data_IF_290101171807
#
_entry.id   IF_290101171807
#
_cell.length_a   1.000
_cell.length_b   1.000
_cell.length_c   1.000
_cell.angle_alpha   90.00
_cell.angle_beta   90.00
_cell.angle_gamma   90.00
#
_symmetry.space_group_name_H-M   'P 1'
#
loop_
_entity.id
_entity.type
_entity.pdbx_description
1 polymer ?
2 non-polymer ?
3 non-polymer ?
4 non-polymer ?
5 non-polymer ?
6 water ?
#
# COMPACT_ATOMS: atom_id res chain seq x y z
N UNK A 1 -16.29 -4.63 13.37
CA UNK A 1 -17.40 -5.54 13.78
C UNK A 1 -17.58 -6.71 12.80
N UNK A 2 -17.72 -6.39 11.52
CA UNK A 2 -17.97 -7.40 10.47
C UNK A 2 -17.26 -8.73 10.72
N UNK A 3 -18.05 -9.79 10.80
CA UNK A 3 -17.53 -11.11 11.10
C UNK A 3 -17.06 -11.81 9.83
N UNK A 4 -16.24 -12.85 10.00
CA UNK A 4 -15.85 -13.70 8.89
C UNK A 4 -17.05 -14.55 8.47
N UNK A 5 -17.91 -14.88 9.43
CA UNK A 5 -19.12 -15.65 9.17
C UNK A 5 -20.14 -14.82 8.39
N UNK A 6 -20.27 -13.54 8.75
CA UNK A 6 -21.11 -12.64 7.99
C UNK A 6 -20.68 -12.60 6.53
N UNK A 7 -19.38 -12.73 6.29
CA UNK A 7 -18.85 -12.62 4.94
C UNK A 7 -18.94 -13.95 4.19
N UNK A 8 -18.55 -15.04 4.84
CA UNK A 8 -18.63 -16.36 4.25
C UNK A 8 -20.08 -16.71 3.86
N UNK A 9 -21.03 -16.28 4.68
CA UNK A 9 -22.44 -16.53 4.43
C UNK A 9 -23.02 -15.56 3.40
N UNK A 10 -22.28 -14.49 3.09
CA UNK A 10 -22.65 -13.62 1.97
C UNK A 10 -22.14 -14.27 0.68
N UNK A 11 -20.94 -14.84 0.76
CA UNK A 11 -20.30 -15.48 -0.37
C UNK A 11 -20.96 -16.83 -0.69
N UNK A 12 -21.51 -17.47 0.34
CA UNK A 12 -22.18 -18.75 0.18
C UNK A 12 -23.43 -18.64 -0.68
N UNK A 13 -23.96 -17.42 -0.80
CA UNK A 13 -25.15 -17.17 -1.59
C UNK A 13 -24.76 -16.65 -2.97
N UNK A 14 -23.47 -16.65 -3.25
CA UNK A 14 -22.95 -16.23 -4.54
C UNK A 14 -23.11 -17.37 -5.57
N UNK A 15 -23.35 -17.00 -6.81
CA UNK A 15 -23.24 -17.94 -7.92
C UNK A 15 -21.78 -18.29 -8.17
N UNK A 16 -21.34 -19.44 -7.65
CA UNK A 16 -19.94 -19.84 -7.70
C UNK A 16 -19.37 -20.07 -9.10
N UNK A 17 -20.21 -19.95 -10.12
CA UNK A 17 -19.78 -20.17 -11.50
C UNK A 17 -19.52 -18.83 -12.18
N UNK A 18 -19.88 -17.75 -11.48
CA UNK A 18 -19.79 -16.41 -12.05
C UNK A 18 -19.11 -15.42 -11.12
N UNK A 19 -18.10 -15.88 -10.38
CA UNK A 19 -17.35 -15.01 -9.48
C UNK A 19 -16.58 -13.97 -10.30
N UNK A 20 -16.82 -12.70 -10.01
CA UNK A 20 -16.09 -11.62 -10.66
C UNK A 20 -15.13 -10.97 -9.67
N UNK A 21 -14.22 -10.16 -10.19
CA UNK A 21 -13.29 -9.41 -9.35
C UNK A 21 -13.59 -7.94 -9.51
N UNK A 22 -13.80 -7.26 -8.38
CA UNK A 22 -14.10 -5.84 -8.41
C UNK A 22 -13.11 -5.01 -7.60
N UNK A 23 -13.00 -3.74 -7.95
CA UNK A 23 -12.16 -2.80 -7.24
C UNK A 23 -12.55 -1.40 -7.70
N UNK A 24 -12.11 -0.39 -6.97
CA UNK A 24 -12.36 0.99 -7.35
C UNK A 24 -11.35 1.43 -8.38
N UNK A 25 -11.80 2.20 -9.37
CA UNK A 25 -10.94 2.63 -10.47
C UNK A 25 -9.93 3.69 -10.10
N UNK A 26 -8.85 3.27 -9.43
CA UNK A 26 -7.79 4.17 -9.02
C UNK A 26 -6.68 3.39 -8.36
N UNK A 27 -5.61 4.10 -7.97
CA UNK A 27 -4.53 3.53 -7.17
C UNK A 27 -3.69 2.48 -7.90
N UNK A 28 -4.22 1.26 -7.98
CA UNK A 28 -3.53 0.15 -8.64
C UNK A 28 -4.51 -0.69 -9.46
N UNK A 29 -5.70 -0.16 -9.73
CA UNK A 29 -6.76 -0.95 -10.34
C UNK A 29 -6.41 -1.47 -11.74
N UNK A 30 -5.63 -0.70 -12.49
CA UNK A 30 -5.30 -1.09 -13.87
C UNK A 30 -4.75 -2.51 -13.99
N UNK A 31 -3.83 -2.89 -13.11
CA UNK A 31 -3.29 -4.24 -13.17
C UNK A 31 -4.06 -5.21 -12.29
N UNK A 32 -4.81 -4.69 -11.33
CA UNK A 32 -5.75 -5.52 -10.59
C UNK A 32 -6.81 -6.05 -11.55
N UNK A 33 -7.32 -5.18 -12.42
CA UNK A 33 -8.34 -5.57 -13.37
C UNK A 33 -7.74 -6.35 -14.54
N UNK A 34 -6.65 -5.85 -15.11
CA UNK A 34 -5.93 -6.59 -16.15
C UNK A 34 -5.55 -7.99 -15.70
N UNK A 35 -4.95 -8.10 -14.52
CA UNK A 35 -4.54 -9.39 -13.99
C UNK A 35 -5.71 -10.35 -13.87
N UNK A 36 -6.86 -9.82 -13.45
CA UNK A 36 -8.08 -10.59 -13.33
C UNK A 36 -8.55 -11.12 -14.69
N UNK A 37 -8.63 -10.24 -15.68
CA UNK A 37 -8.99 -10.65 -17.03
C UNK A 37 -8.05 -11.75 -17.51
N UNK A 38 -6.75 -11.57 -17.31
CA UNK A 38 -5.75 -12.53 -17.77
C UNK A 38 -5.91 -13.89 -17.11
N UNK A 39 -6.52 -13.92 -15.93
CA UNK A 39 -6.78 -15.18 -15.23
C UNK A 39 -8.17 -15.76 -15.54
N UNK A 40 -8.96 -15.04 -16.34
CA UNK A 40 -10.23 -15.57 -16.81
C UNK A 40 -11.45 -14.98 -16.16
N UNK A 41 -11.25 -14.03 -15.24
CA UNK A 41 -12.36 -13.40 -14.56
C UNK A 41 -12.98 -12.32 -15.41
N UNK A 42 -14.27 -12.10 -15.21
CA UNK A 42 -14.91 -10.89 -15.66
C UNK A 42 -14.72 -9.86 -14.53
N UNK A 43 -14.52 -8.60 -14.88
CA UNK A 43 -14.12 -7.59 -13.90
C UNK A 43 -15.12 -6.45 -13.76
N UNK A 44 -15.24 -5.95 -12.54
CA UNK A 44 -16.10 -4.79 -12.24
C UNK A 44 -15.26 -3.62 -11.72
N UNK A 45 -15.45 -2.45 -12.32
CA UNK A 45 -14.72 -1.26 -11.93
C UNK A 45 -15.65 -0.15 -11.47
N UNK A 46 -15.56 0.22 -10.19
CA UNK A 46 -16.29 1.40 -9.71
C UNK A 46 -15.60 2.66 -10.21
N UNK A 47 -16.35 3.51 -10.90
CA UNK A 47 -15.78 4.70 -11.50
C UNK A 47 -16.76 5.88 -11.43
N UNK A 48 -16.43 6.99 -12.09
CA UNK A 48 -17.29 8.17 -12.10
C UNK A 48 -16.97 9.03 -13.31
N UNK A 49 -17.89 9.92 -13.66
CA UNK A 49 -17.68 10.80 -14.80
C UNK A 49 -16.43 11.64 -14.55
N UNK A 50 -15.62 11.80 -15.58
CA UNK A 50 -14.37 12.55 -15.45
C UNK A 50 -13.15 11.71 -15.12
N UNK A 51 -13.37 10.53 -14.54
CA UNK A 51 -12.27 9.65 -14.13
C UNK A 51 -12.34 8.22 -14.71
N UNK A 52 -13.12 8.03 -15.78
CA UNK A 52 -13.38 6.69 -16.31
C UNK A 52 -12.57 6.37 -17.56
N UNK A 53 -12.07 7.41 -18.21
CA UNK A 53 -11.34 7.25 -19.48
C UNK A 53 -10.20 6.21 -19.49
N UNK A 54 -9.35 6.21 -18.45
CA UNK A 54 -8.23 5.26 -18.48
C UNK A 54 -8.70 3.81 -18.50
N UNK A 55 -9.79 3.55 -17.78
CA UNK A 55 -10.34 2.21 -17.64
C UNK A 55 -11.13 1.79 -18.88
N UNK A 56 -11.59 2.78 -19.63
CA UNK A 56 -12.31 2.52 -20.87
C UNK A 56 -11.33 2.28 -22.00
N UNK A 57 -10.31 3.13 -22.10
CA UNK A 57 -9.37 3.04 -23.21
C UNK A 57 -8.37 1.90 -23.04
N UNK A 58 -8.11 1.50 -21.80
CA UNK A 58 -7.23 0.36 -21.58
C UNK A 58 -8.02 -0.95 -21.65
N UNK A 59 -9.35 -0.85 -21.71
CA UNK A 59 -10.24 -1.99 -22.02
C UNK A 59 -10.14 -3.07 -20.97
N UNK A 60 -10.11 -2.65 -19.72
CA UNK A 60 -9.67 -3.50 -18.63
C UNK A 60 -10.84 -3.89 -17.74
N UNK A 61 -11.98 -3.22 -17.94
CA UNK A 61 -13.15 -3.50 -17.11
C UNK A 61 -14.33 -3.93 -17.97
N UNK A 62 -14.98 -5.01 -17.55
CA UNK A 62 -16.12 -5.54 -18.29
C UNK A 62 -17.41 -4.81 -17.90
N UNK A 63 -17.57 -4.55 -16.62
CA UNK A 63 -18.74 -3.84 -16.11
C UNK A 63 -18.31 -2.60 -15.33
N UNK A 64 -18.95 -1.46 -15.62
CA UNK A 64 -18.74 -0.25 -14.82
C UNK A 64 -19.90 0.00 -13.87
N UNK A 65 -19.59 0.28 -12.61
CA UNK A 65 -20.57 0.81 -11.67
C UNK A 65 -20.25 2.28 -11.39
N UNK A 66 -20.96 3.18 -12.04
CA UNK A 66 -20.75 4.62 -11.86
C UNK A 66 -21.33 5.13 -10.53
N UNK A 67 -20.55 5.96 -9.83
CA UNK A 67 -21.03 6.65 -8.63
C UNK A 67 -20.93 8.16 -8.84
N UNK A 68 -21.70 8.92 -8.07
CA UNK A 68 -21.67 10.38 -8.18
C UNK A 68 -20.31 10.93 -7.72
N UNK A 69 -19.82 10.38 -6.62
CA UNK A 69 -18.51 10.69 -6.07
C UNK A 69 -18.01 9.41 -5.42
N UNK A 70 -16.69 9.20 -5.43
CA UNK A 70 -16.13 7.95 -4.92
C UNK A 70 -16.51 7.70 -3.48
N UNK A 71 -17.01 8.75 -2.81
CA UNK A 71 -17.42 8.61 -1.42
C UNK A 71 -18.65 7.70 -1.31
N UNK A 72 -19.41 7.60 -2.40
CA UNK A 72 -20.66 6.83 -2.41
C UNK A 72 -20.46 5.32 -2.34
N UNK A 73 -19.23 4.86 -2.57
CA UNK A 73 -18.95 3.42 -2.63
C UNK A 73 -19.24 2.70 -1.31
N UNK A 74 -19.49 3.47 -0.27
CA UNK A 74 -19.91 2.89 1.01
C UNK A 74 -21.42 2.65 1.02
N UNK A 75 -22.14 3.42 0.20
CA UNK A 75 -23.60 3.33 0.15
C UNK A 75 -24.10 1.91 -0.03
N UNK A 76 -25.23 1.61 0.60
CA UNK A 76 -25.78 0.27 0.57
C UNK A 76 -26.24 -0.09 -0.83
N UNK A 77 -26.55 0.92 -1.64
CA UNK A 77 -26.93 0.70 -3.03
C UNK A 77 -25.79 0.07 -3.83
N UNK A 78 -24.57 0.51 -3.53
CA UNK A 78 -23.38 0.05 -4.27
C UNK A 78 -22.95 -1.34 -3.79
N UNK A 79 -23.05 -1.57 -2.49
CA UNK A 79 -22.72 -2.88 -1.94
C UNK A 79 -23.63 -3.97 -2.54
N UNK A 80 -24.86 -3.59 -2.88
CA UNK A 80 -25.82 -4.54 -3.42
C UNK A 80 -25.50 -4.96 -4.84
N UNK A 81 -25.25 -3.98 -5.71
CA UNK A 81 -24.81 -4.26 -7.06
C UNK A 81 -23.61 -5.20 -7.06
N UNK A 82 -22.65 -4.93 -6.16
CA UNK A 82 -21.45 -5.75 -6.09
C UNK A 82 -21.76 -7.17 -5.65
N UNK A 83 -22.74 -7.31 -4.78
CA UNK A 83 -23.15 -8.63 -4.30
C UNK A 83 -23.93 -9.38 -5.37
N UNK A 84 -24.69 -8.65 -6.18
CA UNK A 84 -25.50 -9.25 -7.24
C UNK A 84 -24.63 -9.65 -8.43
N UNK A 85 -23.41 -9.11 -8.48
CA UNK A 85 -22.47 -9.39 -9.55
C UNK A 85 -21.50 -10.47 -9.12
N UNK A 86 -21.69 -10.97 -7.90
CA UNK A 86 -20.81 -12.01 -7.34
C UNK A 86 -19.35 -11.57 -7.23
N UNK A 87 -19.15 -10.29 -6.95
CA UNK A 87 -17.81 -9.70 -6.86
C UNK A 87 -17.09 -9.97 -5.55
N UNK A 88 -15.84 -10.42 -5.67
CA UNK A 88 -14.88 -10.34 -4.58
C UNK A 88 -14.10 -9.04 -4.79
N UNK A 89 -14.17 -8.13 -3.82
CA UNK A 89 -13.49 -6.84 -3.91
C UNK A 89 -12.01 -6.95 -3.54
N UNK A 90 -11.15 -6.38 -4.38
CA UNK A 90 -9.73 -6.27 -4.05
C UNK A 90 -9.46 -4.86 -3.51
N UNK A 91 -9.08 -4.77 -2.24
CA UNK A 91 -8.91 -3.47 -1.60
C UNK A 91 -7.58 -2.82 -1.93
N UNK A 92 -7.57 -1.50 -1.96
CA UNK A 92 -6.36 -0.73 -2.14
C UNK A 92 -6.45 0.66 -1.51
N UNK A 93 -5.32 1.38 -1.52
CA UNK A 93 -5.21 2.71 -0.91
C UNK A 93 -6.39 3.64 -1.10
N UNK A 94 -6.71 3.92 -2.37
CA UNK A 94 -7.79 4.85 -2.70
C UNK A 94 -9.15 4.35 -2.25
N UNK A 95 -9.31 3.02 -2.25
CA UNK A 95 -10.58 2.42 -1.88
C UNK A 95 -10.84 2.59 -0.39
N UNK A 96 -9.85 2.23 0.42
CA UNK A 96 -9.95 2.37 1.86
C UNK A 96 -10.19 3.82 2.25
N UNK A 97 -9.54 4.74 1.55
CA UNK A 97 -9.69 6.16 1.80
C UNK A 97 -11.08 6.69 1.45
N UNK A 98 -11.53 6.43 0.22
CA UNK A 98 -12.80 6.95 -0.25
C UNK A 98 -13.99 6.29 0.43
N UNK A 99 -13.84 5.03 0.80
CA UNK A 99 -14.90 4.29 1.47
C UNK A 99 -14.94 4.67 2.95
N UNK A 100 -13.77 4.77 3.55
CA UNK A 100 -13.63 5.05 4.97
C UNK A 100 -13.24 3.80 5.70
N UNK A 101 -12.08 3.81 6.34
CA UNK A 101 -11.56 2.63 7.02
C UNK A 101 -12.52 2.06 8.07
N UNK A 102 -13.32 2.93 8.67
CA UNK A 102 -14.30 2.47 9.66
C UNK A 102 -15.47 1.80 8.95
N UNK A 103 -15.98 2.45 7.91
CA UNK A 103 -16.97 1.83 7.04
C UNK A 103 -16.48 0.50 6.45
N UNK A 104 -15.18 0.38 6.22
CA UNK A 104 -14.61 -0.85 5.68
C UNK A 104 -14.62 -1.96 6.71
N UNK A 105 -14.39 -1.60 7.98
CA UNK A 105 -14.24 -2.62 9.03
C UNK A 105 -15.58 -3.20 9.50
N UNK A 106 -16.67 -2.45 9.34
CA UNK A 106 -17.97 -2.89 9.87
C UNK A 106 -19.24 -2.37 9.16
N UNK A 107 -19.09 -1.79 7.98
CA UNK A 107 -20.24 -1.31 7.23
C UNK A 107 -20.24 -1.79 5.77
N UNK A 108 -19.11 -2.35 5.33
CA UNK A 108 -18.96 -2.77 3.92
C UNK A 108 -19.18 -4.27 3.76
N UNK A 109 -20.43 -4.65 3.51
CA UNK A 109 -20.79 -6.07 3.45
C UNK A 109 -20.60 -6.67 2.06
N UNK A 110 -19.34 -6.82 1.67
CA UNK A 110 -18.98 -7.44 0.39
C UNK A 110 -17.71 -8.23 0.62
N UNK A 111 -17.66 -9.47 0.12
CA UNK A 111 -16.44 -10.27 0.28
C UNK A 111 -15.23 -9.49 -0.21
N UNK A 112 -14.11 -9.64 0.48
CA UNK A 112 -12.93 -8.80 0.20
C UNK A 112 -11.70 -9.66 0.28
N UNK A 113 -10.84 -9.57 -0.74
CA UNK A 113 -9.58 -10.30 -0.71
C UNK A 113 -8.64 -9.70 0.33
N UNK A 114 -8.08 -10.54 1.19
CA UNK A 114 -7.17 -10.09 2.23
C UNK A 114 -7.70 -10.20 3.65
N UNK A 115 -6.90 -9.75 4.61
CA UNK A 115 -7.26 -9.78 6.03
C UNK A 115 -7.81 -8.43 6.45
N UNK A 116 -9.13 -8.35 6.57
CA UNK A 116 -9.86 -7.11 6.82
C UNK A 116 -9.42 -6.40 8.11
N UNK A 117 -9.15 -7.18 9.15
CA UNK A 117 -8.78 -6.62 10.46
C UNK A 117 -7.44 -5.89 10.39
N UNK A 118 -6.52 -6.39 9.58
CA UNK A 118 -5.15 -5.91 9.58
C UNK A 118 -4.98 -4.59 8.83
N UNK A 119 -6.03 -4.14 8.15
CA UNK A 119 -5.97 -2.86 7.46
C UNK A 119 -5.86 -1.71 8.46
N UNK A 120 -6.21 -1.98 9.70
CA UNK A 120 -6.18 -0.98 10.76
C UNK A 120 -4.75 -0.85 11.29
N UNK A 121 -4.00 -1.94 11.23
CA UNK A 121 -2.62 -1.93 11.66
C UNK A 121 -1.69 -1.21 10.67
N UNK A 122 -2.22 -0.83 9.51
CA UNK A 122 -1.43 -0.09 8.52
C UNK A 122 -1.78 1.39 8.60
N UNK A 123 -2.89 1.70 9.25
CA UNK A 123 -3.37 3.07 9.33
C UNK A 123 -2.81 3.78 10.55
N UNK A 124 -2.53 3.01 11.60
CA UNK A 124 -2.10 3.58 12.87
C UNK A 124 -0.61 3.36 13.10
N UNK A 125 0.11 4.47 13.25
CA UNK A 125 1.56 4.45 13.40
C UNK A 125 2.05 3.58 14.56
N UNK A 126 1.28 3.56 15.65
CA UNK A 126 1.62 2.77 16.84
C UNK A 126 1.52 1.26 16.60
N UNK A 127 0.46 0.84 15.92
CA UNK A 127 0.27 -0.58 15.57
C UNK A 127 1.35 -1.04 14.60
N UNK A 128 1.59 -0.23 13.58
CA UNK A 128 2.61 -0.52 12.58
C UNK A 128 3.98 -0.69 13.22
N UNK A 129 4.36 0.25 14.08
CA UNK A 129 5.65 0.19 14.77
C UNK A 129 5.73 -0.98 15.72
N UNK A 130 4.60 -1.27 16.37
CA UNK A 130 4.50 -2.44 17.24
C UNK A 130 4.79 -3.70 16.43
N UNK A 131 4.10 -3.84 15.30
CA UNK A 131 4.29 -4.98 14.41
C UNK A 131 5.74 -5.13 13.95
N UNK A 132 6.30 -4.05 13.40
CA UNK A 132 7.65 -4.09 12.84
C UNK A 132 8.71 -4.31 13.90
N UNK A 133 8.51 -3.67 15.05
CA UNK A 133 9.41 -3.83 16.19
C UNK A 133 9.35 -5.26 16.69
N UNK A 134 8.14 -5.76 16.89
CA UNK A 134 7.97 -7.13 17.38
C UNK A 134 8.40 -8.19 16.38
N UNK A 135 8.21 -7.91 15.09
CA UNK A 135 8.68 -8.81 14.04
C UNK A 135 10.21 -8.86 14.03
N UNK A 136 10.83 -7.82 14.59
CA UNK A 136 12.29 -7.75 14.65
C UNK A 136 12.88 -7.07 13.43
N UNK A 137 12.17 -6.08 12.91
CA UNK A 137 12.67 -5.35 11.73
C UNK A 137 13.30 -4.00 12.10
N UNK A 138 14.43 -3.70 11.48
CA UNK A 138 15.08 -2.39 11.64
C UNK A 138 14.14 -1.29 11.22
N UNK A 139 14.00 -0.29 12.10
CA UNK A 139 13.24 0.93 11.80
C UNK A 139 14.10 2.14 12.17
N UNK A 140 13.71 3.33 11.69
CA UNK A 140 14.37 4.57 12.10
C UNK A 140 14.13 4.86 13.60
N UNK A 141 15.13 5.40 14.28
CA UNK A 141 14.96 5.80 15.68
C UNK A 141 13.85 6.83 15.81
N UNK A 142 13.01 6.69 16.82
CA UNK A 142 11.97 7.68 17.08
C UNK A 142 12.46 8.72 18.08
N UNK A 143 11.98 9.96 17.94
CA UNK A 143 12.33 11.04 18.86
C UNK A 143 11.09 11.62 19.52
N UNK A 144 11.05 11.56 20.85
CA UNK A 144 9.87 11.97 21.61
C UNK A 144 9.55 13.45 21.48
N UNK A 145 10.58 14.29 21.43
CA UNK A 145 10.38 15.73 21.29
C UNK A 145 11.53 16.42 20.56
N UNK A 146 11.27 17.61 20.02
CA UNK A 146 12.29 18.42 19.35
C UNK A 146 13.58 18.58 20.16
N UNK A 147 13.49 18.45 21.49
CA UNK A 147 14.66 18.60 22.35
C UNK A 147 15.58 17.37 22.34
N UNK A 148 15.10 16.27 21.77
CA UNK A 148 15.88 15.03 21.75
C UNK A 148 16.74 14.89 20.49
N UNK A 149 16.59 15.82 19.56
CA UNK A 149 17.31 15.78 18.29
C UNK A 149 18.82 15.84 18.51
N UNK A 150 19.53 14.82 18.06
CA UNK A 150 20.99 14.77 18.19
C UNK A 150 21.63 14.42 16.85
N UNK A 151 20.81 14.42 15.81
CA UNK A 151 21.28 14.11 14.46
C UNK A 151 20.31 14.69 13.45
N UNK A 152 20.43 14.25 12.20
CA UNK A 152 19.49 14.69 11.18
C UNK A 152 18.20 13.90 11.33
N UNK A 153 17.07 14.59 11.27
CA UNK A 153 15.79 13.94 11.42
C UNK A 153 14.85 14.39 10.33
N UNK A 154 13.83 13.57 10.08
CA UNK A 154 12.73 13.99 9.22
C UNK A 154 11.50 14.13 10.10
N UNK A 155 10.69 15.14 9.83
CA UNK A 155 9.52 15.40 10.66
C UNK A 155 8.24 15.29 9.84
N UNK A 156 7.36 14.39 10.26
CA UNK A 156 6.14 14.08 9.53
C UNK A 156 4.88 14.52 10.29
N UNK A 157 3.81 14.79 9.54
CA UNK A 157 2.54 15.22 10.13
C UNK A 157 1.36 14.48 9.51
N UNK A 164 4.82 16.61 1.99
CA UNK A 164 3.79 17.65 1.86
C UNK A 164 4.02 18.79 2.86
N UNK A 165 3.94 18.48 4.15
CA UNK A 165 4.28 19.42 5.20
C UNK A 165 5.55 19.00 5.92
N UNK A 166 6.26 18.05 5.34
CA UNK A 166 7.47 17.48 5.92
C UNK A 166 8.63 18.48 5.95
N UNK A 167 9.59 18.25 6.85
CA UNK A 167 10.85 18.99 6.82
C UNK A 167 11.98 18.23 7.50
N UNK A 168 13.20 18.66 7.20
CA UNK A 168 14.42 18.06 7.75
C UNK A 168 15.03 19.01 8.77
N UNK A 169 15.52 18.45 9.88
CA UNK A 169 16.15 19.26 10.91
C UNK A 169 17.41 18.57 11.42
N UNK A 170 18.42 19.36 11.78
CA UNK A 170 19.64 18.80 12.36
C UNK A 170 19.89 19.28 13.79
N UNK A 171 18.96 20.06 14.34
CA UNK A 171 19.03 20.50 15.73
C UNK A 171 17.66 20.92 16.24
N UNK A 172 17.55 21.04 17.56
CA UNK A 172 16.31 21.53 18.17
C UNK A 172 15.98 22.92 17.62
N UNK A 173 17.00 23.79 17.59
CA UNK A 173 16.84 25.14 17.07
C UNK A 173 16.26 25.13 15.66
N UNK A 174 16.85 24.32 14.79
CA UNK A 174 16.38 24.24 13.41
C UNK A 174 14.93 23.76 13.34
N UNK A 175 14.58 22.79 14.17
CA UNK A 175 13.21 22.30 14.23
C UNK A 175 12.20 23.46 14.36
N UNK A 176 12.44 24.38 15.29
CA UNK A 176 11.51 25.47 15.52
C UNK A 176 11.58 26.54 14.45
N UNK A 177 12.77 26.79 13.94
CA UNK A 177 12.93 27.73 12.84
C UNK A 177 12.05 27.30 11.67
N UNK A 178 12.10 26.00 11.35
CA UNK A 178 11.34 25.46 10.22
C UNK A 178 9.85 25.31 10.51
N UNK A 179 9.52 24.81 11.69
CA UNK A 179 8.12 24.73 12.10
C UNK A 179 7.46 26.09 11.95
N UNK A 180 8.09 27.12 12.52
CA UNK A 180 7.63 28.51 12.39
C UNK A 180 7.51 28.98 10.95
N UNK A 181 8.54 28.72 10.16
CA UNK A 181 8.53 29.07 8.75
C UNK A 181 7.28 28.52 8.07
N UNK A 182 7.01 27.24 8.29
CA UNK A 182 5.85 26.58 7.67
C UNK A 182 4.53 27.05 8.28
N UNK A 183 4.61 27.64 9.47
CA UNK A 183 3.44 28.14 10.17
C UNK A 183 2.97 29.46 9.56
N UNK A 184 3.92 30.37 9.37
CA UNK A 184 3.62 31.69 8.83
C UNK A 184 3.27 31.65 7.34
N UNK A 185 3.71 30.60 6.66
CA UNK A 185 3.44 30.43 5.24
C UNK A 185 2.10 29.74 5.00
N UNK A 186 1.45 29.35 6.09
CA UNK A 186 0.11 28.76 6.03
C UNK A 186 0.10 27.28 5.66
N UNK A 187 1.29 26.71 5.51
CA UNK A 187 1.41 25.29 5.15
C UNK A 187 1.07 24.40 6.35
N UNK A 188 1.39 24.89 7.54
CA UNK A 188 1.26 24.06 8.74
C UNK A 188 0.59 24.83 9.88
N UNK A 189 -0.22 24.12 10.67
CA UNK A 189 -0.93 24.73 11.78
C UNK A 189 -0.46 24.17 13.12
N UNK A 190 -0.69 24.93 14.19
CA UNK A 190 -0.25 24.55 15.54
C UNK A 190 -0.63 23.13 15.94
N UNK A 191 -1.79 22.67 15.48
CA UNK A 191 -2.28 21.34 15.84
C UNK A 191 -1.40 20.25 15.23
N UNK A 192 -0.95 20.47 14.00
CA UNK A 192 -0.09 19.52 13.32
C UNK A 192 1.28 19.43 14.00
N UNK A 193 1.91 20.59 14.21
CA UNK A 193 3.23 20.64 14.85
C UNK A 193 3.21 20.20 16.30
N UNK A 194 2.02 20.20 16.90
CA UNK A 194 1.86 19.71 18.27
C UNK A 194 2.01 18.19 18.32
N UNK A 195 1.56 17.53 17.25
CA UNK A 195 1.61 16.07 17.18
C UNK A 195 2.63 15.59 16.16
N UNK A 196 3.65 16.40 15.93
CA UNK A 196 4.71 16.09 14.97
C UNK A 196 5.37 14.75 15.29
N UNK A 197 5.63 13.96 14.25
CA UNK A 197 6.39 12.73 14.42
C UNK A 197 7.81 12.93 13.90
N UNK A 198 8.77 12.76 14.80
CA UNK A 198 10.17 13.02 14.51
C UNK A 198 10.94 11.71 14.51
N UNK A 199 11.61 11.41 13.39
CA UNK A 199 12.43 10.20 13.35
C UNK A 199 13.75 10.41 12.63
N UNK A 200 14.69 9.52 12.91
CA UNK A 200 15.98 9.52 12.26
C UNK A 200 15.85 9.61 10.74
N UNK A 201 16.53 10.59 10.15
CA UNK A 201 16.63 10.64 8.69
C UNK A 201 17.59 9.54 8.28
N UNK A 202 17.10 8.52 7.58
CA UNK A 202 17.96 7.44 7.12
C UNK A 202 18.53 7.81 5.75
N UNK A 203 19.84 7.74 5.61
CA UNK A 203 20.46 8.14 4.36
C UNK A 203 20.83 6.92 3.52
N UNK A 204 20.02 6.62 2.52
CA UNK A 204 20.28 5.46 1.69
C UNK A 204 19.45 5.38 0.43
N UNK A 205 19.42 4.18 -0.14
CA UNK A 205 18.71 3.94 -1.38
C UNK A 205 17.33 3.35 -1.10
N UNK A 206 16.30 3.91 -1.75
CA UNK A 206 14.93 3.45 -1.57
C UNK A 206 14.60 2.16 -2.34
N UNK A 207 14.11 1.18 -1.59
CA UNK A 207 13.56 -0.04 -2.17
C UNK A 207 12.22 -0.29 -1.51
N UNK A 208 11.14 -0.05 -2.26
CA UNK A 208 9.82 -0.46 -1.83
C UNK A 208 9.61 -1.88 -2.32
N UNK A 209 9.61 -2.83 -1.40
CA UNK A 209 9.62 -4.25 -1.73
C UNK A 209 8.21 -4.83 -1.66
N UNK A 210 7.75 -5.38 -2.78
CA UNK A 210 6.40 -5.90 -2.85
C UNK A 210 6.37 -7.41 -2.70
N UNK A 211 5.78 -7.87 -1.60
CA UNK A 211 5.72 -9.30 -1.31
C UNK A 211 4.29 -9.82 -1.56
N UNK A 212 4.15 -11.14 -1.62
CA UNK A 212 2.84 -11.77 -1.63
C UNK A 212 2.90 -12.97 -0.70
N UNK A 213 2.05 -12.97 0.33
CA UNK A 213 1.89 -14.17 1.15
C UNK A 213 0.73 -15.00 0.63
N UNK A 214 1.04 -16.22 0.24
CA UNK A 214 0.04 -17.15 -0.23
C UNK A 214 -0.39 -18.04 0.92
N UNK A 215 -1.63 -17.88 1.40
CA UNK A 215 -2.18 -18.71 2.47
C UNK A 215 -2.37 -20.14 1.99
N UNK A 216 -2.61 -20.32 0.70
CA UNK A 216 -2.76 -21.65 0.12
C UNK A 216 -1.44 -22.40 0.15
N UNK A 217 -0.35 -21.71 -0.16
CA UNK A 217 0.97 -22.35 -0.18
C UNK A 217 1.76 -22.15 1.12
N UNK A 218 1.25 -21.31 2.00
CA UNK A 218 1.98 -20.87 3.19
C UNK A 218 3.38 -20.42 2.82
N UNK A 219 3.46 -19.39 1.98
CA UNK A 219 4.74 -18.95 1.46
C UNK A 219 4.73 -17.46 1.19
N UNK A 220 5.85 -16.81 1.52
CA UNK A 220 6.06 -15.39 1.20
C UNK A 220 6.84 -15.31 -0.10
N UNK A 221 6.27 -14.64 -1.09
CA UNK A 221 6.94 -14.53 -2.39
C UNK A 221 7.38 -13.09 -2.63
N UNK A 222 8.50 -12.93 -3.33
CA UNK A 222 8.93 -11.62 -3.78
C UNK A 222 8.48 -11.34 -5.22
N UNK A 223 7.68 -10.29 -5.38
CA UNK A 223 7.08 -9.97 -6.67
C UNK A 223 7.78 -8.85 -7.43
N UNK A 224 8.34 -7.90 -6.70
CA UNK A 224 9.03 -6.78 -7.34
C UNK A 224 9.40 -5.64 -6.41
N UNK A 225 9.95 -4.57 -6.98
CA UNK A 225 10.45 -3.44 -6.21
C UNK A 225 10.40 -2.18 -7.05
N UNK A 226 10.14 -1.06 -6.39
CA UNK A 226 10.24 0.25 -7.03
C UNK A 226 10.92 1.24 -6.09
N UNK A 227 11.37 2.35 -6.65
CA UNK A 227 11.78 3.49 -5.84
C UNK A 227 10.81 4.63 -6.14
N UNK A 228 10.48 5.40 -5.11
CA UNK A 228 9.49 6.46 -5.24
C UNK A 228 10.02 7.60 -6.09
N UNK A 229 9.10 8.28 -6.75
CA UNK A 229 9.39 9.47 -7.55
C UNK A 229 8.48 10.54 -6.98
N UNK A 230 9.05 11.42 -6.16
CA UNK A 230 8.28 12.34 -5.34
C UNK A 230 8.52 13.81 -5.70
N UNK A 231 7.47 14.63 -5.60
CA UNK A 231 7.55 16.06 -5.90
C UNK A 231 7.22 16.84 -4.62
N UNK A 232 7.98 17.91 -4.32
CA UNK A 232 8.95 18.49 -5.24
C UNK A 232 10.36 17.96 -5.05
N UNK A 233 10.54 17.13 -4.03
CA UNK A 233 11.89 16.77 -3.62
C UNK A 233 12.76 16.32 -4.78
N UNK A 234 12.26 15.38 -5.59
CA UNK A 234 13.09 14.86 -6.69
C UNK A 234 13.35 15.91 -7.77
N UNK A 235 12.50 16.93 -7.83
CA UNK A 235 12.79 18.11 -8.66
C UNK A 235 13.77 19.08 -8.00
N UNK A 236 13.61 19.27 -6.69
CA UNK A 236 14.45 20.18 -5.89
C UNK A 236 15.93 19.81 -5.96
N UNK A 237 16.22 18.54 -5.66
CA UNK A 237 17.58 18.05 -5.59
C UNK A 237 18.20 17.89 -6.97
N UNK A 238 17.43 18.20 -8.00
CA UNK A 238 17.97 18.21 -9.35
C UNK A 238 18.38 19.62 -9.76
N UNK A 239 18.20 20.57 -8.84
CA UNK A 239 18.72 21.93 -9.01
C UNK A 239 20.12 21.94 -8.39
N UNK A 240 21.11 22.47 -9.13
CA UNK A 240 22.50 22.55 -8.61
C UNK A 240 22.54 23.30 -7.28
N UNK A 241 23.45 22.89 -6.40
CA UNK A 241 23.54 23.42 -5.04
C UNK A 241 23.60 24.95 -5.00
N UNK A 242 24.41 25.53 -5.87
CA UNK A 242 24.58 26.99 -5.89
C UNK A 242 23.26 27.68 -6.15
N UNK A 243 22.43 27.10 -7.01
CA UNK A 243 21.12 27.67 -7.27
C UNK A 243 20.10 27.37 -6.17
N UNK A 244 20.19 26.19 -5.55
CA UNK A 244 19.30 25.88 -4.44
C UNK A 244 19.46 26.90 -3.31
N UNK A 245 20.71 27.23 -2.99
CA UNK A 245 21.01 28.19 -1.93
C UNK A 245 20.43 29.58 -2.20
N UNK A 246 20.24 29.91 -3.47
CA UNK A 246 19.66 31.20 -3.85
C UNK A 246 18.14 31.18 -3.84
N UNK A 247 17.54 30.04 -3.56
CA UNK A 247 16.09 29.91 -3.59
C UNK A 247 15.50 29.81 -2.19
N UNK A 248 14.27 30.26 -2.04
CA UNK A 248 13.55 30.07 -0.79
C UNK A 248 12.48 29.00 -0.99
N UNK A 249 12.91 27.74 -0.94
CA UNK A 249 12.06 26.62 -1.30
C UNK A 249 12.17 25.51 -0.27
N UNK A 250 11.02 24.99 0.16
CA UNK A 250 11.00 23.86 1.07
C UNK A 250 10.70 22.58 0.33
N UNK A 251 11.32 21.47 0.73
CA UNK A 251 11.02 20.19 0.12
C UNK A 251 9.63 19.69 0.48
N UNK A 252 8.99 19.01 -0.47
CA UNK A 252 7.80 18.24 -0.19
C UNK A 252 7.99 16.85 -0.77
N UNK A 253 7.19 15.90 -0.29
CA UNK A 253 7.38 14.50 -0.61
C UNK A 253 6.09 13.85 -1.12
N UNK A 254 5.42 14.54 -2.04
CA UNK A 254 4.17 14.05 -2.61
C UNK A 254 4.44 12.96 -3.65
N UNK A 255 3.91 11.76 -3.43
CA UNK A 255 4.11 10.66 -4.39
C UNK A 255 3.54 11.01 -5.75
N UNK A 256 4.38 10.94 -6.79
CA UNK A 256 3.92 11.23 -8.14
C UNK A 256 4.11 10.07 -9.11
N UNK A 257 4.90 9.08 -8.73
CA UNK A 257 5.22 7.99 -9.65
C UNK A 257 6.28 7.07 -9.11
N UNK A 258 6.66 6.09 -9.92
CA UNK A 258 7.58 5.05 -9.48
C UNK A 258 8.56 4.67 -10.58
N UNK A 259 9.74 4.24 -10.16
CA UNK A 259 10.81 3.87 -11.05
C UNK A 259 11.20 2.43 -10.66
N UNK A 260 11.41 1.56 -11.65
CA UNK A 260 11.84 0.19 -11.36
C UNK A 260 13.26 0.13 -10.84
N UNK A 261 13.53 -0.83 -9.96
CA UNK A 261 14.86 -1.03 -9.41
C UNK A 261 14.97 -2.50 -9.02
N UNK A 262 16.19 -3.02 -9.01
CA UNK A 262 16.45 -4.34 -8.48
C UNK A 262 17.50 -4.18 -7.41
N UNK A 263 17.53 -5.10 -6.46
CA UNK A 263 18.48 -5.02 -5.37
C UNK A 263 19.69 -5.90 -5.66
N UNK A 264 20.80 -5.60 -4.99
CA UNK A 264 22.00 -6.43 -5.02
C UNK A 264 21.60 -7.84 -4.56
N UNK A 265 21.96 -8.86 -5.35
CA UNK A 265 21.40 -10.20 -5.14
C UNK A 265 21.74 -10.79 -3.77
N UNK A 266 22.96 -10.56 -3.29
CA UNK A 266 23.37 -11.01 -1.96
C UNK A 266 22.46 -10.50 -0.83
N UNK A 267 21.57 -9.56 -1.14
CA UNK A 267 20.70 -8.97 -0.11
C UNK A 267 19.31 -9.59 -0.09
N UNK A 268 19.06 -10.54 -0.99
CA UNK A 268 17.75 -11.17 -1.04
C UNK A 268 17.45 -12.06 0.19
N UNK A 269 18.47 -12.73 0.73
CA UNK A 269 18.19 -13.44 1.98
C UNK A 269 17.67 -12.52 3.07
N UNK A 270 18.21 -11.31 3.15
CA UNK A 270 17.72 -10.30 4.09
C UNK A 270 16.30 -9.88 3.71
N UNK A 271 16.10 -9.60 2.41
CA UNK A 271 14.78 -9.23 1.90
C UNK A 271 13.72 -10.27 2.27
N UNK A 272 14.04 -11.53 2.01
CA UNK A 272 13.11 -12.63 2.29
C UNK A 272 12.88 -12.81 3.79
N UNK A 273 13.97 -12.78 4.56
CA UNK A 273 13.88 -12.89 6.03
C UNK A 273 12.95 -11.83 6.62
N UNK A 274 13.03 -10.61 6.10
CA UNK A 274 12.17 -9.53 6.58
C UNK A 274 10.72 -9.84 6.31
N UNK A 275 10.44 -10.35 5.12
CA UNK A 275 9.08 -10.77 4.77
C UNK A 275 8.62 -11.92 5.65
N UNK A 276 9.49 -12.91 5.85
CA UNK A 276 9.14 -14.06 6.68
C UNK A 276 8.80 -13.63 8.11
N UNK A 277 9.60 -12.73 8.68
CA UNK A 277 9.39 -12.26 10.05
C UNK A 277 8.12 -11.47 10.21
N UNK A 278 7.89 -10.53 9.31
CA UNK A 278 6.66 -9.73 9.36
C UNK A 278 5.43 -10.62 9.34
N UNK A 279 5.48 -11.67 8.52
CA UNK A 279 4.37 -12.60 8.34
C UNK A 279 4.16 -13.46 9.59
N UNK A 280 5.24 -14.00 10.14
CA UNK A 280 5.17 -14.85 11.33
C UNK A 280 4.60 -14.10 12.54
N UNK A 281 4.96 -12.82 12.69
CA UNK A 281 4.46 -12.05 13.81
C UNK A 281 3.02 -11.61 13.61
N UNK A 282 2.67 -11.23 12.39
CA UNK A 282 1.31 -10.76 12.09
C UNK A 282 0.29 -11.88 12.27
N UNK A 283 0.75 -13.12 12.14
CA UNK A 283 -0.10 -14.28 12.42
C UNK A 283 -0.52 -14.28 13.89
N UNK A 284 0.44 -14.00 14.78
CA UNK A 284 0.20 -13.93 16.22
C UNK A 284 -0.64 -12.72 16.61
N UNK A 285 -0.29 -11.56 16.06
CA UNK A 285 -0.92 -10.30 16.48
C UNK A 285 -2.27 -10.01 15.84
N UNK A 286 -2.45 -10.44 14.58
CA UNK A 286 -3.73 -10.20 13.90
C UNK A 286 -4.16 -11.37 13.01
N UNK A 287 -4.66 -12.45 13.61
CA UNK A 287 -4.99 -13.67 12.86
C UNK A 287 -6.01 -13.42 11.74
N UNK A 288 -5.81 -14.06 10.57
CA UNK A 288 -4.73 -15.00 10.23
C UNK A 288 -3.41 -14.35 9.80
N UNK A 289 -3.30 -13.03 9.90
CA UNK A 289 -2.07 -12.34 9.56
C UNK A 289 -2.16 -11.64 8.23
N UNK A 290 -1.05 -11.63 7.49
CA UNK A 290 -1.01 -11.01 6.16
C UNK A 290 -1.66 -11.96 5.16
N UNK A 291 -2.49 -11.41 4.28
CA UNK A 291 -3.10 -12.21 3.23
C UNK A 291 -2.89 -11.51 1.89
N UNK A 292 -2.08 -12.13 1.03
CA UNK A 292 -1.83 -11.58 -0.28
C UNK A 292 -0.72 -10.53 -0.29
N UNK A 293 -0.97 -9.41 -0.99
CA UNK A 293 0.04 -8.38 -1.19
C UNK A 293 0.37 -7.58 0.07
N UNK A 294 1.66 -7.40 0.34
CA UNK A 294 2.13 -6.45 1.33
C UNK A 294 3.50 -5.89 0.93
N UNK A 295 3.77 -4.68 1.41
CA UNK A 295 4.94 -3.93 0.97
C UNK A 295 5.75 -3.43 2.17
N UNK A 296 7.06 -3.62 2.11
CA UNK A 296 7.98 -2.95 3.03
C UNK A 296 8.67 -1.81 2.30
N UNK A 297 8.46 -0.60 2.78
CA UNK A 297 9.09 0.58 2.20
C UNK A 297 10.35 0.91 2.98
N UNK A 298 11.50 0.69 2.34
CA UNK A 298 12.74 0.70 3.09
C UNK A 298 13.83 1.60 2.50
N UNK A 299 14.89 1.81 3.26
CA UNK A 299 16.05 2.53 2.80
C UNK A 299 17.27 1.70 3.14
N UNK A 300 18.14 1.50 2.16
CA UNK A 300 19.32 0.68 2.37
C UNK A 300 20.49 1.60 2.71
N UNK A 301 20.99 1.47 3.94
CA UNK A 301 22.11 2.31 4.36
C UNK A 301 23.43 1.74 3.88
N UNK A 302 24.51 2.51 4.08
CA UNK A 302 25.80 2.14 3.53
C UNK A 302 26.34 0.85 4.13
N UNK A 303 25.75 0.41 5.24
CA UNK A 303 26.13 -0.85 5.85
C UNK A 303 25.31 -2.04 5.32
N UNK A 304 24.55 -1.79 4.25
CA UNK A 304 23.74 -2.81 3.59
C UNK A 304 22.66 -3.38 4.50
N UNK A 305 22.07 -2.50 5.30
CA UNK A 305 20.97 -2.88 6.18
C UNK A 305 19.75 -2.16 5.69
N UNK A 306 18.65 -2.91 5.52
CA UNK A 306 17.41 -2.31 5.09
C UNK A 306 16.62 -1.81 6.29
N UNK A 307 16.30 -0.52 6.29
CA UNK A 307 15.56 0.09 7.39
C UNK A 307 14.18 0.45 6.87
N UNK A 308 13.14 -0.10 7.49
CA UNK A 308 11.81 0.15 6.97
C UNK A 308 11.09 1.29 7.68
N UNK A 309 10.77 2.32 6.90
CA UNK A 309 10.18 3.52 7.44
C UNK A 309 8.67 3.51 7.25
N UNK A 310 8.19 2.57 6.46
CA UNK A 310 6.76 2.41 6.23
C UNK A 310 6.41 1.00 5.74
N UNK A 311 5.12 0.69 5.75
CA UNK A 311 4.64 -0.58 5.25
C UNK A 311 3.15 -0.50 4.89
N UNK A 312 2.70 -1.45 4.08
CA UNK A 312 1.28 -1.58 3.75
C UNK A 312 0.85 -3.01 4.00
N UNK A 313 -0.43 -3.21 4.28
CA UNK A 313 -0.95 -4.54 4.58
C UNK A 313 -1.80 -5.04 3.42
N UNK A 314 -1.93 -4.18 2.42
CA UNK A 314 -2.55 -4.57 1.15
C UNK A 314 -1.64 -4.11 0.01
N UNK A 315 -2.18 -4.00 -1.20
CA UNK A 315 -1.36 -3.70 -2.36
C UNK A 315 -0.87 -2.25 -2.32
N UNK A 316 0.44 -2.06 -2.51
CA UNK A 316 1.06 -0.74 -2.56
C UNK A 316 1.09 -0.18 -3.99
N UNK A 317 0.96 1.14 -4.11
CA UNK A 317 0.89 1.80 -5.41
C UNK A 317 2.08 1.54 -6.33
N UNK A 318 3.22 1.20 -5.74
CA UNK A 318 4.43 0.98 -6.52
C UNK A 318 4.44 -0.25 -7.41
N UNK A 319 3.45 -1.14 -7.21
CA UNK A 319 3.30 -2.33 -8.05
C UNK A 319 2.97 -1.92 -9.48
N UNK A 320 2.57 -0.67 -9.67
CA UNK A 320 2.32 -0.15 -10.99
C UNK A 320 3.57 -0.14 -11.87
N UNK A 321 4.75 -0.11 -11.25
CA UNK A 321 5.99 -0.10 -12.02
C UNK A 321 6.22 -1.40 -12.80
N UNK A 322 5.62 -2.51 -12.35
CA UNK A 322 5.70 -3.77 -13.09
C UNK A 322 4.33 -4.35 -13.53
N UNK A 323 3.53 -3.53 -14.20
CA UNK A 323 2.24 -4.02 -14.71
C UNK A 323 2.44 -5.02 -15.86
N UNK A 324 3.58 -4.94 -16.52
CA UNK A 324 3.93 -5.88 -17.59
C UNK A 324 4.92 -6.89 -17.07
N UNK A 325 4.90 -7.11 -15.76
CA UNK A 325 5.85 -8.01 -15.12
C UNK A 325 7.16 -7.32 -14.83
N UNK A 326 7.99 -7.93 -14.00
CA UNK A 326 9.32 -7.39 -13.70
C UNK A 326 10.35 -8.49 -13.62
N UNK A 327 11.61 -8.12 -13.33
CA UNK A 327 12.71 -9.06 -13.16
C UNK A 327 12.46 -10.18 -12.15
N UNK A 328 11.86 -9.86 -11.02
CA UNK A 328 11.57 -10.89 -10.02
C UNK A 328 10.35 -11.75 -10.38
N UNK A 329 9.29 -11.11 -10.86
CA UNK A 329 8.03 -11.80 -11.13
C UNK A 329 8.17 -12.79 -12.29
N UNK A 330 9.06 -12.46 -13.23
CA UNK A 330 9.42 -13.33 -14.35
C UNK A 330 9.98 -14.68 -13.89
N UNK A 331 10.70 -14.69 -12.78
CA UNK A 331 11.50 -15.87 -12.42
C UNK A 331 10.67 -17.14 -12.18
N UNK A 332 9.48 -16.98 -11.61
CA UNK A 332 8.62 -18.12 -11.26
C UNK A 332 8.28 -19.02 -12.45
N UNK A 333 7.78 -18.41 -13.53
CA UNK A 333 7.33 -19.14 -14.70
C UNK A 333 7.69 -18.50 -16.03
N UNK A 334 8.61 -17.54 -16.02
CA UNK A 334 8.97 -16.80 -17.23
C UNK A 334 7.82 -16.02 -17.84
N UNK A 335 6.93 -15.53 -16.99
CA UNK A 335 5.75 -14.79 -17.44
C UNK A 335 5.80 -13.30 -17.05
N UNK A 336 5.12 -12.44 -17.82
CA UNK A 336 4.97 -11.03 -17.47
C UNK A 336 3.95 -10.85 -16.32
N UNK A 337 4.27 -11.39 -15.15
CA UNK A 337 3.34 -11.45 -14.02
C UNK A 337 3.33 -10.16 -13.20
N UNK A 338 2.16 -9.50 -13.13
CA UNK A 338 1.97 -8.36 -12.23
C UNK A 338 1.41 -8.79 -10.89
N UNK A 339 1.44 -7.88 -9.91
CA UNK A 339 0.83 -8.16 -8.61
C UNK A 339 -0.68 -8.39 -8.76
N UNK A 340 -1.34 -7.56 -9.57
CA UNK A 340 -2.76 -7.75 -9.85
C UNK A 340 -3.12 -9.15 -10.35
N UNK A 341 -2.27 -9.73 -11.22
CA UNK A 341 -2.52 -11.08 -11.74
C UNK A 341 -2.23 -12.15 -10.70
N UNK A 342 -1.24 -11.90 -9.85
CA UNK A 342 -0.91 -12.78 -8.73
C UNK A 342 -2.05 -12.85 -7.70
N UNK A 343 -2.70 -11.74 -7.48
CA UNK A 343 -3.89 -11.70 -6.61
C UNK A 343 -5.00 -12.56 -7.24
N UNK A 344 -5.31 -12.28 -8.51
CA UNK A 344 -6.36 -12.99 -9.25
C UNK A 344 -6.15 -14.50 -9.27
N UNK A 345 -4.91 -14.91 -9.42
CA UNK A 345 -4.57 -16.31 -9.45
C UNK A 345 -4.87 -16.99 -8.12
N UNK A 346 -4.53 -16.33 -7.01
CA UNK A 346 -4.81 -16.87 -5.69
C UNK A 346 -6.31 -17.02 -5.54
N UNK A 347 -7.06 -16.07 -6.06
CA UNK A 347 -8.50 -16.16 -6.03
C UNK A 347 -8.97 -17.37 -6.87
N UNK A 348 -8.45 -17.47 -8.10
CA UNK A 348 -8.73 -18.59 -8.99
C UNK A 348 -8.49 -19.92 -8.27
N UNK A 349 -7.25 -20.13 -7.84
CA UNK A 349 -6.87 -21.34 -7.13
C UNK A 349 -7.70 -21.64 -5.88
N UNK A 350 -8.07 -20.60 -5.15
CA UNK A 350 -8.87 -20.79 -3.94
C UNK A 350 -10.25 -21.32 -4.30
N UNK A 351 -10.90 -20.69 -5.28
CA UNK A 351 -12.18 -21.17 -5.79
C UNK A 351 -12.13 -22.63 -6.27
N UNK A 352 -11.06 -22.98 -6.98
CA UNK A 352 -10.89 -24.34 -7.51
C UNK A 352 -10.62 -25.39 -6.42
N UNK A 353 -10.01 -24.99 -5.31
CA UNK A 353 -9.66 -25.93 -4.26
C UNK A 353 -10.66 -25.88 -3.11
N UNK A 354 -11.69 -25.05 -3.27
CA UNK A 354 -12.69 -24.86 -2.23
C UNK A 354 -12.03 -24.39 -0.93
N UNK A 355 -11.33 -23.26 -1.01
CA UNK A 355 -10.60 -22.69 0.10
C UNK A 355 -10.74 -21.18 0.08
N UNK A 356 -11.91 -20.72 -0.34
CA UNK A 356 -12.15 -19.30 -0.41
C UNK A 356 -12.03 -18.68 0.97
N UNK A 357 -12.11 -19.53 2.00
CA UNK A 357 -12.10 -19.05 3.38
C UNK A 357 -10.68 -18.73 3.84
N UNK A 358 -9.68 -19.15 3.08
CA UNK A 358 -8.30 -18.83 3.42
C UNK A 358 -7.89 -17.44 2.91
N UNK A 359 -8.72 -16.81 2.10
CA UNK A 359 -8.30 -15.59 1.41
C UNK A 359 -9.29 -14.44 1.46
N UNK A 360 -10.52 -14.70 1.89
CA UNK A 360 -11.49 -13.60 1.97
C UNK A 360 -11.96 -13.35 3.41
N UNK A 361 -12.49 -12.16 3.65
CA UNK A 361 -12.97 -11.76 4.96
C UNK A 361 -13.70 -10.44 4.84
#
# INVERSE_FOLDING_TARGET
>A
MISKDEILEIFDKYNKDEITIATLGSHTSLHILKGAKLEGFSTVCITMKGRDVPYKRFKVADKFIYVDNFSDIKNEEIQEKLRELNSIVVPHGSFIAYCGLDNVENSFLVPMFGNRRILRWESERSLEGKLLREAGLRVPKKYESPEDIDGTVIVKFPGARGGRGYFIASSTEEFYKKAEDLKKRGILTDEDIANAHIEEYVVGTNFCIHYFYSPLKDEVELLGMDKRYESNIDGLVRIPAKDQLEMNINPSYVITGNIPVVIRESLLPQVFEMGDKLVAKAKELVPPGMIGPFCLQSLCNENLELVVFEMSARVDGGTNSFMNGGPYSFLYNGEPLSMGQRIAREIKMALQLDMIDKIIS
#
